data_IF_974246684560
#
_entry.id   IF_974246684560
#
_cell.length_a   1.000
_cell.length_b   1.000
_cell.length_c   1.000
_cell.angle_alpha   90.00
_cell.angle_beta   90.00
_cell.angle_gamma   90.00
#
_symmetry.space_group_name_H-M   'P 1'
#
loop_
_entity.id
_entity.type
_entity.pdbx_description
1 polymer ?
#
# COMPACT_ATOMS: atom_id res chain seq x y z
N UNK A 1 11.93 -17.38 -10.49
CA UNK A 1 12.66 -16.08 -10.04
C UNK A 1 11.97 -15.36 -9.22
N UNK A 2 12.30 -15.57 -7.84
CA UNK A 2 11.88 -14.88 -6.62
C UNK A 2 11.63 -14.01 -6.56
N UNK A 3 10.48 -13.44 -5.47
CA UNK A 3 9.62 -11.95 -5.24
C UNK A 3 10.94 -10.39 -5.44
N UNK A 4 11.45 -11.25 -5.00
CA UNK A 4 12.57 -9.69 -4.59
C UNK A 4 13.31 -9.30 -6.29
N UNK A 5 14.04 -10.19 -6.81
CA UNK A 5 14.03 -10.30 -8.58
C UNK A 5 13.24 -9.83 -9.52
N UNK A 6 11.84 -10.12 -9.09
CA UNK A 6 10.48 -9.70 -10.08
C UNK A 6 10.50 -8.47 -9.48
N UNK A 7 10.45 -8.09 -8.19
CA UNK A 7 10.98 -6.63 -7.98
C UNK A 7 11.28 -5.42 -8.52
N UNK A 8 12.83 -6.39 -8.29
CA UNK A 8 13.96 -5.26 -8.94
C UNK A 8 13.83 -5.38 -10.50
N UNK A 9 13.55 -6.30 -11.38
CA UNK A 9 13.14 -6.02 -12.57
C UNK A 9 12.22 -5.21 -12.52
N UNK A 10 11.30 -4.67 -12.57
CA UNK A 10 9.74 -3.82 -12.26
C UNK A 10 10.51 -2.76 -11.58
N UNK A 11 11.25 -2.52 -10.90
CA UNK A 11 12.00 -1.53 -10.24
C UNK A 11 13.19 -0.75 -11.73
N UNK A 12 13.97 -1.59 -12.07
CA UNK A 12 14.35 -1.41 -13.36
C UNK A 12 13.89 -1.09 -14.61
N UNK A 13 12.57 -1.55 -15.04
CA UNK A 13 11.89 -1.25 -16.22
C UNK A 13 11.46 0.59 -15.66
N UNK A 14 11.32 0.68 -14.78
CA UNK A 14 10.42 1.98 -14.07
C UNK A 14 11.26 2.90 -14.00
N UNK A 15 12.66 2.72 -13.38
CA UNK A 15 13.43 3.94 -13.26
C UNK A 15 14.91 3.96 -13.76
N UNK A 16 14.73 2.71 -14.76
CA UNK A 16 15.67 2.80 -15.74
C UNK A 16 17.16 1.70 -14.89
N UNK A 17 18.43 1.32 -16.00
CA UNK A 17 19.20 0.32 -15.73
C UNK A 17 20.10 1.42 -14.09
N UNK A 18 20.22 2.40 -14.42
CA UNK A 18 20.95 3.05 -13.27
C UNK A 18 20.24 3.11 -11.81
N UNK A 19 19.61 2.88 -11.47
CA UNK A 19 18.77 2.76 -10.50
C UNK A 19 18.65 1.75 -9.21
N UNK A 20 19.65 0.81 -10.14
CA UNK A 20 19.54 -0.23 -9.34
C UNK A 20 19.82 -0.27 -7.85
N UNK A 21 20.41 0.13 -7.50
CA UNK A 21 20.81 0.36 -6.04
C UNK A 21 19.54 0.92 -5.03
N UNK A 22 18.98 1.71 -5.53
CA UNK A 22 17.67 2.00 -5.10
C UNK A 22 16.51 1.35 -4.88
N UNK A 23 16.38 0.56 -5.99
CA UNK A 23 15.47 -0.91 -6.09
C UNK A 23 16.12 -1.92 -5.21
N UNK A 24 17.30 -1.96 -4.92
CA UNK A 24 17.68 -3.05 -3.93
C UNK A 24 17.52 -2.32 -2.14
N UNK A 25 17.67 -1.07 -2.35
CA UNK A 25 17.23 -0.39 -0.92
C UNK A 25 15.48 -0.80 -0.46
N UNK A 26 15.01 -0.52 -1.59
CA UNK A 26 13.68 -0.63 -1.60
C UNK A 26 13.47 -1.83 -1.01
N UNK A 27 14.29 -2.97 -1.83
CA UNK A 27 13.62 -4.55 -1.83
C UNK A 27 14.27 -4.66 -0.21
N UNK A 28 15.33 -4.19 0.45
CA UNK A 28 15.62 -4.53 1.58
C UNK A 28 14.84 -3.62 2.64
N UNK A 29 14.31 -2.73 2.54
CA UNK A 29 13.20 -2.02 3.92
C UNK A 29 12.17 -2.90 3.59
N UNK A 30 11.52 -3.19 2.54
CA UNK A 30 10.27 -4.39 2.58
C UNK A 30 10.98 -5.99 3.08
N UNK A 31 12.17 -5.89 3.50
CA UNK A 31 12.58 -7.19 3.63
C UNK A 31 13.33 -6.92 5.94
N UNK A 32 12.61 -5.77 6.19
CA UNK A 32 12.82 -5.26 7.77
C UNK A 32 12.51 -6.71 8.31
N UNK A 33 12.93 -7.70 9.19
CA UNK A 33 12.89 -8.64 10.06
C UNK A 33 11.63 -8.17 11.26
N UNK A 34 11.26 -6.86 11.24
CA UNK A 34 9.75 -6.71 12.15
C UNK A 34 9.01 -6.92 11.15
N UNK A 35 8.34 -6.93 10.18
CA UNK A 35 7.54 -6.70 9.40
C UNK A 35 7.11 -8.41 8.98
N UNK A 36 5.90 -8.50 9.05
CA UNK A 36 5.12 -9.45 8.48
C UNK A 36 4.00 -9.62 7.47
N UNK A 37 3.06 -8.20 7.66
CA UNK A 37 2.28 -8.12 6.25
C UNK A 37 2.92 -6.85 5.52
N UNK A 38 3.61 -5.79 5.58
CA UNK A 38 4.12 -5.04 4.89
C UNK A 38 5.42 -5.50 4.50
N UNK A 39 5.31 -6.31 3.51
CA UNK A 39 6.51 -7.02 2.83
C UNK A 39 6.61 -6.82 1.24
N UNK A 40 7.72 -7.49 0.94
CA UNK A 40 7.51 -7.57 -0.60
C UNK A 40 6.03 -8.16 -1.49
N UNK A 41 6.17 -9.20 -0.05
CA UNK A 41 4.77 -9.80 -0.67
C UNK A 41 3.98 -8.73 -1.08
N UNK A 42 3.22 -8.29 -0.28
CA UNK A 42 2.24 -6.93 -0.42
C UNK A 42 2.45 -6.16 -1.40
N UNK A 43 3.67 -5.53 -1.71
CA UNK A 43 4.54 -4.87 -2.39
C UNK A 43 3.98 -5.36 -4.26
N UNK A 44 4.53 -6.67 -3.94
CA UNK A 44 4.38 -7.17 -5.63
C UNK A 44 2.66 -7.76 -5.53
N UNK A 45 1.57 -7.83 -4.84
CA UNK A 45 0.63 -8.10 -4.85
C UNK A 45 0.04 -6.41 -5.10
N UNK A 46 0.43 -5.50 -4.54
CA UNK A 46 -0.13 -4.14 -4.63
C UNK A 46 0.60 -3.66 -6.69
N UNK A 47 1.37 -3.84 -6.97
CA UNK A 47 1.54 -3.80 -8.09
C UNK A 47 1.23 -4.47 -9.17
N UNK A 48 0.68 -5.62 -9.01
CA UNK A 48 -0.18 -6.49 -10.04
C UNK A 48 -1.53 -5.90 -9.72
N UNK A 49 -2.50 -5.35 -9.03
CA UNK A 49 -3.52 -4.54 -8.98
C UNK A 49 -3.10 -3.34 -10.18
N UNK A 50 -1.68 -2.61 -9.11
CA UNK A 50 -1.16 -1.60 -9.99
C UNK A 50 -1.86 -1.33 -11.54
N UNK A 51 -1.41 -2.74 -12.36
CA UNK A 51 -1.42 -2.80 -13.58
C UNK A 51 -2.31 -3.27 -13.92
N UNK A 52 -3.42 -3.96 -13.45
CA UNK A 52 -4.75 -4.59 -13.74
C UNK A 52 -5.41 -3.07 -13.78
N UNK A 53 -5.53 -1.94 -12.99
CA UNK A 53 -6.17 -0.84 -13.06
C UNK A 53 -5.46 0.40 -13.85
N UNK A 54 -4.19 -0.01 -14.85
CA UNK A 54 -3.56 1.18 -15.16
C UNK A 54 -4.06 2.03 -16.29
N UNK A 55 -5.44 1.73 -16.89
CA UNK A 55 -6.31 2.78 -17.52
C UNK A 55 -6.89 3.66 -16.54
N UNK A 56 -6.97 3.45 -15.50
CA UNK A 56 -7.84 4.30 -14.63
C UNK A 56 -6.73 5.46 -14.41
N UNK A 57 -5.52 5.25 -13.94
CA UNK A 57 -4.67 6.21 -13.78
C UNK A 57 -4.52 7.50 -15.29
N UNK A 58 -3.81 8.47 -14.32
CA UNK A 58 -3.49 9.28 -15.68
C UNK A 58 -1.97 9.92 -15.88
N UNK A 59 -1.51 9.27 -14.62
CA UNK A 59 0.27 9.13 -14.70
C UNK A 59 0.71 7.72 -13.62
N UNK A 60 0.66 6.53 -14.25
CA UNK A 60 0.96 4.98 -14.11
C UNK A 60 1.84 5.21 -13.29
N UNK A 61 3.25 5.78 -14.19
CA UNK A 61 4.50 5.84 -13.42
C UNK A 61 4.81 6.38 -12.41
N UNK A 62 3.74 7.66 -12.20
CA UNK A 62 4.16 8.37 -10.78
C UNK A 62 3.02 7.12 -9.87
N UNK A 63 1.81 6.40 -10.01
CA UNK A 63 1.27 5.41 -9.15
C UNK A 63 2.13 4.29 -9.24
N UNK A 64 3.03 3.64 -10.30
CA UNK A 64 4.46 2.53 -9.33
C UNK A 64 5.34 3.15 -8.94
N UNK A 65 5.90 4.39 -8.85
CA UNK A 65 6.68 4.74 -8.03
C UNK A 65 6.14 4.99 -6.52
N UNK A 66 4.87 5.85 -6.59
CA UNK A 66 4.06 5.88 -5.01
C UNK A 66 3.98 4.30 -4.41
N UNK A 67 3.42 3.20 -5.56
CA UNK A 67 3.89 1.83 -4.71
C UNK A 67 4.96 1.41 -4.33
N UNK A 68 6.15 2.06 -4.82
CA UNK A 68 6.99 1.15 -4.19
C UNK A 68 7.76 2.19 -3.21
N UNK A 69 7.58 3.15 -2.66
CA UNK A 69 7.41 4.03 -1.75
C UNK A 69 6.54 4.10 -0.50
N UNK A 70 5.09 3.99 -1.04
CA UNK A 70 4.52 4.17 0.49
C UNK A 70 4.45 3.43 1.65
N UNK A 71 5.44 2.35 1.85
CA UNK A 71 5.77 1.44 3.06
C UNK A 71 7.20 1.74 3.06
N UNK A 72 7.98 2.60 2.69
CA UNK A 72 9.43 1.95 2.40
C UNK A 72 10.32 2.59 3.91
N UNK A 73 9.12 3.26 4.56
CA UNK A 73 9.48 3.71 5.85
C UNK A 73 8.62 3.17 6.32
N UNK A 74 8.86 2.34 7.59
CA UNK A 74 7.88 1.52 8.37
C UNK A 74 8.32 1.24 9.76
N UNK A 75 8.26 2.06 10.70
CA UNK A 75 8.29 2.29 12.42
C UNK A 75 6.90 1.71 13.01
N UNK A 76 6.98 0.96 14.05
CA UNK A 76 5.76 0.44 14.61
C UNK A 76 5.17 1.29 15.81
N UNK A 77 6.52 2.17 16.08
CA UNK A 77 5.90 2.64 17.66
C UNK A 77 6.34 4.32 16.67
N UNK A 78 5.76 4.87 15.16
CA UNK A 78 5.13 6.05 15.23
C UNK A 78 3.45 6.50 13.87
N UNK A 79 3.76 7.74 14.07
CA UNK A 79 2.39 7.70 12.95
C UNK A 79 2.03 8.46 11.92
N UNK A 80 3.82 8.47 11.43
CA UNK A 80 4.52 9.50 10.36
C UNK A 80 4.82 9.05 9.42
N UNK A 81 5.01 7.76 9.34
CA UNK A 81 5.22 6.74 8.36
C UNK A 81 5.62 7.01 6.93
N UNK A 82 4.18 7.28 6.61
CA UNK A 82 3.60 8.09 4.96
C UNK A 82 4.33 9.25 4.45
N UNK A 83 4.23 9.86 5.30
CA UNK A 83 4.80 11.55 5.19
C UNK A 83 6.80 10.92 4.90
N UNK A 84 7.03 10.08 6.07
CA UNK A 84 8.79 9.92 5.47
C UNK A 84 9.27 9.41 4.47
N UNK A 85 8.30 8.26 4.28
CA UNK A 85 8.07 7.37 2.82
C UNK A 85 7.91 8.66 1.42
N UNK A 86 7.52 9.68 1.53
CA UNK A 86 6.64 10.77 1.00
C UNK A 86 8.51 11.60 0.80
N UNK A 87 8.82 11.47 2.05
CA UNK A 87 10.45 12.80 1.99
C UNK A 87 11.20 11.38 1.33
N UNK A 88 11.23 10.38 1.58
CA UNK A 88 12.33 9.38 1.09
C UNK A 88 12.22 9.61 -0.57
N UNK A 89 11.40 9.45 -1.00
CA UNK A 89 10.70 10.18 -2.72
C UNK A 89 11.04 11.03 -3.13
N UNK A 90 10.56 12.29 -1.93
CA UNK A 90 11.63 13.46 -2.80
C UNK A 90 13.00 14.11 -2.79
N UNK A 91 13.52 12.84 -1.57
CA UNK A 91 15.28 12.76 -1.46
C UNK A 91 15.76 12.22 -2.45
N UNK A 92 14.86 11.01 -3.14
CA UNK A 92 15.74 9.69 -3.98
C UNK A 92 15.41 10.02 -5.57
N UNK A 93 14.34 10.10 -5.79
CA UNK A 93 14.03 10.16 -7.30
C UNK A 93 14.45 11.32 -8.16
N UNK A 94 14.55 12.43 -7.98
CA UNK A 94 15.43 13.48 -8.22
C UNK A 94 17.06 13.04 -9.01
N UNK A 95 17.51 11.73 -8.00
CA UNK A 95 18.71 11.85 -8.25
C UNK A 95 18.69 10.95 -9.40
N UNK A 96 18.00 10.48 -9.79
CA UNK A 96 17.54 9.13 -10.56
C UNK A 96 17.28 10.39 -12.01
N UNK A 97 16.89 11.22 -11.92
CA UNK A 97 16.53 12.09 -13.21
C UNK A 97 15.06 12.33 -13.04
N UNK A 98 14.48 11.86 -12.61
CA UNK A 98 12.37 11.98 -12.61
C UNK A 98 12.41 13.50 -12.50
N UNK A 99 11.19 13.87 -12.91
CA UNK A 99 10.54 15.18 -13.55
C UNK A 99 10.53 15.79 -11.98
N UNK A 100 10.16 17.11 -11.48
CA UNK A 100 9.96 17.69 -10.66
C UNK A 100 8.18 17.48 -10.15
N UNK A 101 7.63 17.34 -10.98
CA UNK A 101 5.93 17.36 -11.12
C UNK A 101 5.95 15.77 -10.70
N UNK A 102 6.92 15.22 -11.44
CA UNK A 102 6.21 13.60 -11.42
C UNK A 102 6.48 13.33 -9.91
N UNK A 103 8.01 13.42 -9.38
CA UNK A 103 8.14 13.66 -7.68
C UNK A 103 7.12 14.10 -6.89
N UNK A 104 6.48 15.27 -7.04
CA UNK A 104 5.88 16.37 -6.13
C UNK A 104 3.97 15.09 -6.44
N UNK A 105 3.93 14.29 -7.60
CA UNK A 105 2.92 13.98 -7.67
C UNK A 105 3.13 12.33 -6.60
N UNK A 106 4.30 11.68 -6.68
CA UNK A 106 4.48 10.56 -6.02
C UNK A 106 4.54 10.68 -4.18
N UNK A 107 5.21 12.22 -4.06
CA UNK A 107 4.57 11.98 -2.63
C UNK A 107 3.49 12.56 -2.09
N UNK A 108 2.94 13.19 -2.76
CA UNK A 108 1.75 13.49 -3.08
C UNK A 108 0.27 12.28 -2.57
N UNK A 109 0.51 10.98 -3.37
CA UNK A 109 -0.01 9.96 -3.82
C UNK A 109 0.51 9.11 -2.26
N UNK A 110 1.60 9.03 -2.40
CA UNK A 110 2.46 8.50 -0.89
C UNK A 110 1.52 8.67 0.37
N UNK A 111 1.57 9.83 0.60
CA UNK A 111 0.59 10.64 1.99
C UNK A 111 -0.15 9.93 2.01
N UNK A 112 -1.22 10.24 0.71
CA UNK A 112 -2.93 9.94 0.18
C UNK A 112 -3.00 8.36 1.32
N UNK A 113 -2.04 7.58 1.31
CA UNK A 113 -2.62 6.20 1.78
C UNK A 113 -2.54 6.45 3.03
N UNK A 114 -2.63 7.40 3.95
CA UNK A 114 -2.56 7.61 5.33
C UNK A 114 -4.18 7.76 5.89
N UNK A 115 -5.22 7.96 4.21
CA UNK A 115 -6.62 8.48 4.93
C UNK A 115 -6.98 7.32 3.66
N UNK A 116 -6.68 6.78 2.88
CA UNK A 116 -6.84 5.79 1.80
C UNK A 116 -8.17 6.75 0.89
N UNK A 117 -8.32 8.17 0.95
CA UNK A 117 -9.51 9.15 0.58
C UNK A 117 -9.02 10.18 -0.18
N UNK A 118 -8.66 9.12 -1.74
CA UNK A 118 -8.72 10.59 -2.65
C UNK A 118 -10.14 11.28 -2.95
N UNK A 119 -10.00 12.52 -3.42
CA UNK A 119 -11.10 13.10 -4.20
C UNK A 119 -11.47 12.59 -5.31
N UNK A 120 -13.00 12.74 -5.37
CA UNK A 120 -13.35 11.83 -6.74
C UNK A 120 -12.75 12.18 -8.14
N UNK A 121 -12.08 12.83 -8.21
CA UNK A 121 -11.20 13.41 -9.74
C UNK A 121 -10.10 12.68 -9.89
N UNK A 122 -9.53 12.21 -8.45
CA UNK A 122 -8.20 11.93 -8.39
C UNK A 122 -7.81 10.47 -8.50
N UNK A 123 -7.65 10.07 -9.90
CA UNK A 123 -7.57 8.92 -10.84
C UNK A 123 -6.10 8.41 -10.33
N UNK A 124 -5.07 8.96 -10.19
CA UNK A 124 -4.25 8.16 -9.58
C UNK A 124 -4.26 7.77 -8.20
N UNK A 125 -4.86 8.55 -7.30
CA UNK A 125 -4.96 8.60 -5.82
C UNK A 125 -5.63 7.30 -5.89
N UNK A 126 -7.22 7.09 -6.62
CA UNK A 126 -7.56 6.08 -6.80
C UNK A 126 -7.43 4.70 -7.25
N UNK A 127 -6.61 4.97 -8.43
CA UNK A 127 -5.54 3.39 -8.43
C UNK A 127 -4.73 3.28 -7.77
N UNK A 128 -3.84 4.23 -6.94
CA UNK A 128 -3.18 3.70 -5.31
C UNK A 128 -3.67 2.93 -4.52
N UNK A 129 -4.82 3.54 -4.05
CA UNK A 129 -5.29 3.52 -2.90
C UNK A 129 -6.39 2.08 -2.85
N UNK A 130 -6.81 1.68 -4.24
CA UNK A 130 -7.21 0.54 -4.83
C UNK A 130 -6.40 -0.54 -4.40
N UNK A 131 -5.44 -0.48 -5.28
CA UNK A 131 -4.33 -1.42 -5.29
C UNK A 131 -3.92 -1.80 -3.50
N UNK A 132 -3.73 -1.16 -2.51
CA UNK A 132 -3.36 -1.09 -1.61
C UNK A 132 -4.41 -1.64 -0.79
N UNK A 133 -5.59 -1.54 -0.74
CA UNK A 133 -6.99 -2.38 -0.26
C UNK A 133 -7.75 -3.27 -0.63
N UNK A 134 -6.86 -3.98 -1.88
CA UNK A 134 -7.20 -4.81 -2.83
C UNK A 134 -7.44 -6.18 -2.04
N UNK A 135 -6.22 -6.06 -0.84
CA UNK A 135 -6.03 -7.37 0.01
C UNK A 135 -7.48 -7.79 1.06
N UNK A 136 -8.22 -6.89 0.76
CA UNK A 136 -9.42 -6.97 1.96
C UNK A 136 -10.63 -7.28 1.15
N UNK A 137 -10.45 -7.78 -0.02
CA UNK A 137 -11.27 -8.20 -0.90
C UNK A 137 -10.80 -10.22 -1.30
N UNK A 138 -9.59 -10.56 -0.03
CA UNK A 138 -9.22 -11.90 -0.32
C UNK A 138 -10.34 -13.05 0.15
N UNK A 139 -10.45 -13.98 -0.67
CA UNK A 139 -11.21 -15.07 -0.15
C UNK A 139 -11.16 -15.44 1.72
N UNK A 140 -11.62 -16.01 2.02
CA UNK A 140 -11.34 -16.72 3.29
C UNK A 140 -10.00 -17.25 3.91
N UNK A 141 -9.28 -17.63 3.12
CA UNK A 141 -8.12 -18.11 3.39
C UNK A 141 -7.18 -16.90 3.62
N UNK A 142 -7.15 -16.33 2.46
CA UNK A 142 -6.44 -15.07 2.30
C UNK A 142 -6.42 -13.82 3.64
N UNK A 143 -7.98 -13.75 3.65
CA UNK A 143 -7.76 -12.94 4.73
C UNK A 143 -7.97 -13.21 6.48
N UNK A 144 -7.75 -14.38 6.18
CA UNK A 144 -6.95 -14.80 7.86
C UNK A 144 -5.42 -14.98 7.78
N UNK A 145 -5.19 -14.90 6.46
CA UNK A 145 -3.08 -15.15 6.38
C UNK A 145 -2.90 -13.72 6.68
N UNK A 146 -3.84 -12.91 5.96
CA UNK A 146 -3.62 -11.05 5.93
C UNK A 146 -3.66 -10.70 7.45
N UNK A 147 -5.03 -11.28 8.23
CA UNK A 147 -5.27 -10.50 9.52
C UNK A 147 -4.05 -11.02 10.53
N UNK A 148 -3.56 -12.24 10.22
CA UNK A 148 -2.40 -13.13 11.05
C UNK A 148 -1.69 -12.29 11.16
N UNK A 149 -1.20 -12.23 9.69
CA UNK A 149 0.25 -11.23 9.16
C UNK A 149 0.16 -9.88 10.03
N UNK A 150 -0.91 -9.02 9.81
CA UNK A 150 -1.03 -8.19 10.52
C UNK A 150 -1.00 -8.27 12.15
N UNK A 151 -1.49 -9.23 12.87
CA UNK A 151 -1.20 -9.59 14.10
C UNK A 151 0.11 -9.35 14.72
N UNK A 152 0.64 -10.17 13.85
CA UNK A 152 2.49 -10.61 14.23
C UNK A 152 3.15 -9.98 13.97
N UNK A 153 2.82 -8.69 12.75
CA UNK A 153 3.39 -7.15 12.70
C UNK A 153 3.42 -6.81 14.29
N UNK A 154 2.43 -6.70 14.97
CA UNK A 154 2.45 -5.96 15.86
C UNK A 154 2.50 -6.80 17.05
N UNK A 155 3.11 -7.62 17.13
CA UNK A 155 3.11 -8.22 18.40
C UNK A 155 3.52 -8.06 19.96
N UNK A 156 4.56 -6.80 19.83
CA UNK A 156 4.94 -6.14 20.92
C UNK A 156 3.93 -5.56 21.52
N UNK A 157 2.46 -5.05 20.60
CA UNK A 157 1.65 -4.45 21.04
C UNK A 157 0.49 -4.79 21.80
N UNK A 158 0.51 -4.65 23.14
CA UNK A 158 -0.70 -5.10 24.03
C UNK A 158 -2.25 -5.77 23.03
N UNK A 159 -2.75 -6.89 23.42
CA UNK A 159 -4.02 -7.24 22.77
C UNK A 159 -5.23 -5.70 22.64
N UNK A 160 -5.06 -5.61 23.69
CA UNK A 160 -6.27 -4.42 23.98
C UNK A 160 -6.06 -3.11 23.25
N UNK A 161 -5.06 -2.82 23.52
CA UNK A 161 -4.14 -1.67 22.24
C UNK A 161 -4.35 -2.13 20.76
N UNK A 162 -3.91 -2.96 20.86
CA UNK A 162 -3.95 -3.74 18.98
C UNK A 162 -5.56 -3.81 18.34
N UNK A 163 -6.40 -4.34 19.52
CA UNK A 163 -7.90 -4.70 19.33
C UNK A 163 -8.52 -3.09 19.07
N UNK A 164 -8.21 -2.17 19.57
CA UNK A 164 -8.63 -1.04 19.64
C UNK A 164 -8.01 -0.11 18.16
N UNK A 165 -7.08 0.07 18.38
CA UNK A 165 -6.31 0.61 17.06
C UNK A 165 -6.58 -0.10 15.82
N UNK A 166 -6.89 -1.41 15.43
CA UNK A 166 -7.26 -1.88 14.84
C UNK A 166 -8.78 -1.83 14.36
N UNK A 167 -9.65 -1.80 15.32
CA UNK A 167 -11.08 -1.36 15.22
C UNK A 167 -11.11 0.31 15.00
N UNK A 168 -10.27 1.27 15.10
CA UNK A 168 -10.33 2.12 14.76
C UNK A 168 -10.19 2.18 12.75
N UNK A 169 -9.01 1.86 12.59
CA UNK A 169 -8.30 1.67 11.37
C UNK A 169 -9.93 0.86 10.36
N UNK A 170 -10.90 -0.14 10.79
CA UNK A 170 -11.23 -0.72 9.99
C UNK A 170 -12.79 0.39 9.51
N UNK A 171 -13.14 0.52 11.13
CA UNK A 171 -14.14 1.88 10.92
C UNK A 171 -14.10 2.84 10.50
N UNK A 172 -12.73 3.36 10.10
CA UNK A 172 -12.62 4.62 9.50
C UNK A 172 -13.05 4.24 7.69
N UNK A 173 -12.35 3.05 7.55
CA UNK A 173 -12.56 2.79 6.23
C UNK A 173 -14.19 1.84 5.72
N UNK A 174 -14.90 1.59 6.92
CA UNK A 174 -16.03 1.50 6.69
C UNK A 174 -17.04 2.35 6.44
N UNK A 175 -16.71 3.82 6.99
CA UNK A 175 -17.10 5.14 6.75
C UNK A 175 -17.28 5.49 5.66
N UNK A 176 -16.40 5.30 4.56
CA UNK A 176 -16.07 5.48 3.52
C UNK A 176 -17.28 5.40 2.41
N UNK A 177 -17.92 5.97 1.74
CA UNK A 177 -19.16 6.05 1.36
C UNK A 177 -18.96 4.80 -0.09
N UNK A 178 -17.66 4.71 -0.28
CA UNK A 178 -16.71 4.12 -1.58
C UNK A 178 -15.36 3.47 -1.10
N UNK A 179 -15.38 2.13 -0.56
CA UNK A 179 -13.69 1.75 -0.39
C UNK A 179 -13.00 1.90 -1.29
N UNK A 180 -13.67 1.02 -2.57
CA UNK A 180 -13.06 1.09 -3.88
C UNK A 180 -13.22 2.54 -4.80
N UNK A 181 -12.43 2.86 -5.50
CA UNK A 181 -13.22 4.11 -6.06
C UNK A 181 -13.17 3.88 -8.19
N UNK A 182 -11.38 3.14 -8.30
CA UNK A 182 -11.98 2.60 -9.76
C UNK A 182 -13.69 2.19 -9.94
N UNK A 183 -13.96 2.07 -10.90
CA UNK A 183 -15.38 0.90 -11.48
C UNK A 183 -14.72 -0.49 -11.11
N UNK A 184 -13.90 -0.64 -11.94
CA UNK A 184 -13.06 -1.68 -12.24
C UNK A 184 -12.47 -2.57 -10.80
N UNK A 185 -12.41 -1.66 -9.82
CA UNK A 185 -11.74 -2.31 -8.60
C UNK A 185 -13.39 -2.64 -7.83
N UNK A 186 -14.02 -1.00 -7.87
CA UNK A 186 -15.56 -1.28 -7.37
C UNK A 186 -16.01 -3.09 -7.07
N UNK A 187 -16.43 -3.27 -9.18
CA UNK A 187 -16.93 -4.10 -9.10
C UNK A 187 -16.46 -5.47 -8.53
N UNK A 188 -14.67 -5.74 -8.76
CA UNK A 188 -14.02 -6.75 -8.56
C UNK A 188 -14.06 -7.03 -7.04
N UNK A 189 -14.01 -6.11 -6.18
CA UNK A 189 -13.71 -5.94 -4.68
C UNK A 189 -14.59 -5.67 -3.34
N UNK A 190 -15.30 -4.61 -4.02
CA UNK A 190 -16.15 -3.82 -2.80
C UNK A 190 -16.87 -4.79 -2.05
N UNK A 191 -17.89 -5.34 -2.80
CA UNK A 191 -18.40 -6.49 -1.99
C UNK A 191 -17.64 -7.30 -0.57
N UNK A 192 -16.81 -8.46 -1.27
CA UNK A 192 -15.80 -9.22 -0.64
C UNK A 192 -15.29 -8.09 0.51
N UNK A 193 -14.70 -7.40 0.16
CA UNK A 193 -13.59 -6.75 1.16
C UNK A 193 -15.18 -5.64 2.50
N UNK A 194 -16.06 -5.62 1.92
CA UNK A 194 -17.27 -4.93 3.67
C UNK A 194 -17.67 -6.45 3.50
N UNK A 195 -17.68 -7.58 3.28
CA UNK A 195 -18.37 -8.18 4.40
C UNK A 195 -16.97 -9.11 5.08
N UNK A 196 -16.03 -8.85 4.74
CA UNK A 196 -14.67 -9.04 5.62
C UNK A 196 -14.41 -8.23 6.50
N UNK A 197 -14.39 -6.85 6.42
CA UNK A 197 -14.20 -6.09 7.43
C UNK A 197 -15.79 -5.86 8.44
N UNK A 198 -16.62 -5.88 7.93
CA UNK A 198 -17.80 -6.28 8.58
C UNK A 198 -17.23 -7.78 9.94
N UNK A 199 -17.08 -8.65 9.35
CA UNK A 199 -16.96 -10.52 10.03
C UNK A 199 -15.55 -9.85 10.98
N UNK A 200 -14.36 -9.49 10.67
CA UNK A 200 -13.46 -9.11 11.61
C UNK A 200 -13.65 -7.69 12.74
N UNK A 201 -14.65 -6.99 12.38
CA UNK A 201 -14.94 -5.82 13.30
C UNK A 201 -15.52 -6.54 14.32
N UNK A 202 -16.28 -7.24 13.80
CA UNK A 202 -17.09 -8.18 15.05
C UNK A 202 -16.91 -9.17 15.60
N UNK A 203 -15.75 -9.91 15.54
CA UNK A 203 -14.98 -10.57 16.10
C UNK A 203 -13.48 -9.43 16.88
N UNK A 204 -14.02 -8.26 16.60
CA UNK A 204 -12.46 -7.52 17.78
C UNK A 204 -13.84 -6.93 18.80
N UNK A 205 -14.69 -7.20 18.94
CA UNK A 205 -15.71 -6.89 20.42
C UNK A 205 -15.29 -7.54 21.42
N UNK A 206 -15.00 -8.64 21.33
CA UNK A 206 -14.42 -9.60 22.71
C UNK A 206 -13.30 -9.05 23.67
#
# INVERSE_FOLDING_TARGET
MSTDAKLLQRWAALAGPGARAVGEDLVRRYREAHRRYHTVEHLAAMLAVVDDLAVDADDIDAVRYAAFFHDAVYALDRNDNEERSARLAEATLPELGVSAATVAEVARLVRLTAGHAPEPEDRNGAVLCDADLAVLASDESGYAAYTSAVRAEYAQVPDEQFRAGRRAVLAGLTQLPQLFRTDTARARYEAAARANLANELAALVD
#
